data_IF_322528266513
#
_entry.id   IF_322528266513
#
_cell.length_a   1.000
_cell.length_b   1.000
_cell.length_c   1.000
_cell.angle_alpha   90.00
_cell.angle_beta   90.00
_cell.angle_gamma   90.00
#
_symmetry.space_group_name_H-M   'P 1'
#
loop_
_entity.id
_entity.type
_entity.pdbx_description
1 polymer ?
#
# COMPACT_ATOMS: atom_id res chain seq x y z
N UNK A 1 45.11 23.46 75.79
CA UNK A 1 44.36 23.71 77.07
C UNK A 1 43.57 24.33 76.20
N UNK A 2 41.75 24.12 76.67
CA UNK A 2 40.39 24.22 75.58
C UNK A 2 39.91 25.62 76.14
N UNK A 3 39.75 26.65 75.02
CA UNK A 3 38.71 27.56 74.69
C UNK A 3 38.06 27.15 73.74
N UNK A 4 36.37 27.17 73.92
CA UNK A 4 35.26 28.07 74.30
C UNK A 4 35.10 28.55 73.38
N UNK A 5 33.51 28.79 73.15
CA UNK A 5 32.16 29.07 72.74
C UNK A 5 31.52 29.06 71.05
N UNK A 6 30.89 28.73 70.43
CA UNK A 6 30.03 28.76 70.31
C UNK A 6 30.07 30.49 68.91
N UNK A 7 29.56 30.26 68.10
CA UNK A 7 29.03 30.99 67.05
C UNK A 7 27.91 29.88 66.16
N UNK A 8 26.75 30.40 66.20
CA UNK A 8 25.72 29.83 65.41
C UNK A 8 25.60 30.61 63.82
N UNK A 9 25.57 29.78 62.81
CA UNK A 9 25.46 30.17 61.68
C UNK A 9 24.21 29.53 60.92
N UNK A 10 23.02 30.58 60.68
CA UNK A 10 21.78 30.15 60.15
C UNK A 10 22.47 30.10 58.42
N UNK A 11 22.38 28.94 57.56
CA UNK A 11 22.52 29.26 56.18
C UNK A 11 21.27 28.81 55.63
N UNK A 12 20.54 29.77 55.20
CA UNK A 12 19.56 29.76 53.89
C UNK A 12 19.77 29.16 53.18
N UNK A 13 19.64 27.89 52.56
CA UNK A 13 19.63 27.33 51.40
C UNK A 13 18.04 27.60 50.74
N UNK A 14 18.57 28.31 49.60
CA UNK A 14 17.86 28.02 48.70
C UNK A 14 17.84 27.55 47.39
N UNK A 15 16.93 26.48 47.57
CA UNK A 15 16.61 25.26 46.60
C UNK A 15 16.58 26.11 45.46
N UNK A 16 17.32 25.91 44.68
CA UNK A 16 17.10 26.37 43.10
C UNK A 16 16.42 24.82 42.60
N UNK A 17 14.94 25.22 41.96
CA UNK A 17 13.91 24.51 41.69
C UNK A 17 14.52 24.14 39.90
N UNK A 18 15.98 23.46 39.27
CA UNK A 18 16.05 23.44 37.71
C UNK A 18 14.76 22.49 37.53
N UNK A 19 13.50 22.78 36.90
CA UNK A 19 12.86 22.22 36.39
C UNK A 19 13.21 21.39 35.08
N UNK A 20 13.94 19.97 35.18
CA UNK A 20 14.15 19.69 34.53
C UNK A 20 13.31 19.37 33.41
N UNK A 21 12.63 19.59 32.29
CA UNK A 21 11.87 19.43 31.59
C UNK A 21 12.60 18.48 30.68
N UNK A 22 11.43 17.09 30.92
CA UNK A 22 11.60 16.21 30.16
C UNK A 22 11.41 16.05 28.69
N UNK A 23 12.02 16.60 28.00
CA UNK A 23 11.76 16.64 26.36
C UNK A 23 11.49 15.09 25.81
N UNK A 24 10.23 15.11 26.01
CA UNK A 24 10.04 13.66 25.82
C UNK A 24 10.21 13.35 24.07
N UNK A 25 11.15 12.34 24.42
CA UNK A 25 11.67 11.60 23.02
C UNK A 25 10.27 11.41 22.03
N UNK A 26 10.04 12.14 21.21
CA UNK A 26 9.66 11.72 19.79
C UNK A 26 9.81 10.39 19.84
N UNK A 27 9.05 9.08 19.94
CA UNK A 27 9.34 7.91 19.71
C UNK A 27 8.86 8.26 18.19
N UNK A 28 9.35 8.70 17.23
CA UNK A 28 9.20 8.12 15.64
C UNK A 28 9.09 6.27 15.68
N UNK A 29 8.20 6.09 16.54
CA UNK A 29 7.57 4.38 16.40
C UNK A 29 7.38 4.71 14.57
N UNK A 30 8.36 3.61 14.03
CA UNK A 30 8.36 3.28 12.94
C UNK A 30 7.22 2.82 13.35
N UNK A 31 6.08 2.99 12.64
CA UNK A 31 4.87 2.29 12.19
C UNK A 31 5.08 1.25 11.72
N UNK A 32 5.28 -0.29 12.11
CA UNK A 32 5.88 -1.50 11.51
C UNK A 32 4.71 -2.05 10.48
N UNK A 33 4.65 -1.59 9.29
CA UNK A 33 3.50 -1.34 8.43
C UNK A 33 3.29 -2.73 8.14
N UNK A 34 1.66 -2.87 8.44
CA UNK A 34 0.48 -4.05 8.23
C UNK A 34 1.62 -5.03 7.28
N UNK A 35 1.86 -4.86 6.10
CA UNK A 35 2.85 -5.22 5.23
C UNK A 35 3.88 -4.93 4.64
N UNK A 36 4.82 -5.25 4.43
CA UNK A 36 6.40 -5.39 4.02
C UNK A 36 6.53 -4.13 3.07
N UNK A 37 5.49 -4.05 1.63
CA UNK A 37 5.50 -2.46 1.18
C UNK A 37 3.98 -2.08 1.29
N UNK A 38 4.29 -1.05 2.04
CA UNK A 38 3.07 -0.24 1.82
C UNK A 38 3.57 1.03 1.68
N UNK A 39 2.68 1.62 0.52
CA UNK A 39 3.05 3.33 0.23
C UNK A 39 1.97 3.31 0.86
N UNK A 40 1.83 5.54 0.58
CA UNK A 40 0.52 6.01 1.44
C UNK A 40 -0.50 5.40 1.56
N UNK A 41 -1.22 4.50 0.88
CA UNK A 41 -1.93 4.15 1.37
C UNK A 41 -3.66 4.96 0.17
N UNK A 42 -2.99 5.96 0.02
CA UNK A 42 -4.25 6.70 -1.15
C UNK A 42 -3.85 6.13 -2.82
N UNK A 43 -4.96 6.26 -3.07
CA UNK A 43 -5.49 5.32 -4.61
C UNK A 43 -5.51 6.26 -5.42
N UNK A 44 -5.53 6.79 -6.47
CA UNK A 44 -6.73 7.12 -7.50
C UNK A 44 -7.07 6.28 -8.98
N UNK A 45 -8.12 5.82 -8.63
CA UNK A 45 -8.32 4.36 -10.01
C UNK A 45 -9.29 4.67 -10.98
N UNK A 46 -8.96 4.50 -12.10
CA UNK A 46 -10.07 4.65 -13.19
C UNK A 46 -9.92 3.15 -13.85
N UNK A 47 -10.91 2.25 -13.73
CA UNK A 47 -11.27 0.70 -14.48
C UNK A 47 -12.14 1.43 -16.04
N UNK A 48 -10.66 0.84 -17.20
CA UNK A 48 -11.27 1.18 -18.11
C UNK A 48 -12.61 0.23 -18.86
N UNK A 49 -12.84 -0.61 -18.35
CA UNK A 49 -13.73 -2.13 -19.08
C UNK A 49 -15.35 -1.37 -18.52
N UNK A 50 -14.80 -0.54 -17.09
CA UNK A 50 -16.29 -0.48 -16.72
C UNK A 50 -16.42 0.86 -16.15
N UNK A 51 -15.88 1.90 -16.88
CA UNK A 51 -16.28 3.30 -16.71
C UNK A 51 -15.94 4.07 -15.30
N UNK A 52 -15.87 3.16 -13.96
CA UNK A 52 -15.69 3.45 -13.04
C UNK A 52 -14.24 3.81 -12.20
N UNK A 53 -14.63 4.99 -11.04
CA UNK A 53 -13.50 5.51 -10.63
C UNK A 53 -13.29 6.05 -9.12
N UNK A 54 -12.59 6.12 -8.60
CA UNK A 54 -12.36 6.15 -6.68
C UNK A 54 -11.27 6.60 -6.80
N UNK A 55 -11.50 7.22 -5.60
CA UNK A 55 -10.07 8.38 -4.90
C UNK A 55 -10.41 7.21 -3.52
N UNK A 56 -9.66 6.93 -2.87
CA UNK A 56 -9.55 6.05 -1.49
C UNK A 56 -8.50 6.44 -0.67
N UNK A 57 -8.81 6.50 0.82
CA UNK A 57 -7.43 6.05 1.66
C UNK A 57 -7.90 4.42 2.51
N UNK A 58 -6.57 3.67 2.14
CA UNK A 58 -6.86 2.00 2.58
C UNK A 58 -6.77 2.09 3.86
N UNK A 59 -5.96 3.09 4.90
CA UNK A 59 -6.41 3.39 6.31
C UNK A 59 -6.93 4.44 6.87
N UNK A 60 -7.60 4.19 8.28
CA UNK A 60 -8.45 5.43 8.97
C UNK A 60 -6.97 5.82 9.52
N UNK A 61 -7.47 6.91 10.26
CA UNK A 61 -6.23 7.26 11.13
C UNK A 61 -5.69 6.54 11.80
N UNK A 62 -6.12 5.94 12.63
CA UNK A 62 -5.85 4.94 13.38
C UNK A 62 -4.84 3.93 13.06
N UNK A 63 -4.65 3.85 11.67
CA UNK A 63 -4.09 2.69 10.98
C UNK A 63 -4.97 1.01 10.63
N UNK A 64 -6.10 1.26 11.22
CA UNK A 64 -7.13 -0.02 11.07
C UNK A 64 -7.46 0.08 9.22
N UNK A 65 -7.78 -0.98 9.06
CA UNK A 65 -8.32 -1.12 7.50
C UNK A 65 -9.77 -0.25 7.21
N UNK A 66 -9.66 0.45 6.17
CA UNK A 66 -10.82 0.96 6.00
C UNK A 66 -11.58 0.49 5.13
N UNK A 67 -13.16 -0.06 5.39
CA UNK A 67 -14.01 -0.92 4.50
C UNK A 67 -14.90 -0.09 3.93
N UNK A 68 -14.84 1.01 4.33
CA UNK A 68 -15.83 1.44 2.86
C UNK A 68 -15.05 2.15 1.85
N UNK A 69 -13.03 2.17 1.62
CA UNK A 69 -12.86 2.18 1.00
C UNK A 69 -12.29 1.32 0.24
N UNK A 70 -12.11 -0.13 0.55
CA UNK A 70 -12.09 -1.35 0.18
C UNK A 70 -13.62 -1.94 -0.82
N UNK A 71 -14.55 -1.63 -0.10
CA UNK A 71 -16.07 -1.66 -1.27
C UNK A 71 -15.75 -0.45 -2.48
N UNK A 72 -15.33 0.84 -2.27
CA UNK A 72 -15.41 1.08 -3.17
C UNK A 72 -14.40 0.76 -4.19
N UNK A 73 -13.45 0.37 -3.51
CA UNK A 73 -12.29 -0.19 -4.75
C UNK A 73 -12.67 -1.58 -5.11
N UNK A 74 -13.26 -2.49 -4.80
CA UNK A 74 -14.18 -3.63 -5.14
C UNK A 74 -15.07 -3.48 -6.28
N UNK A 75 -15.96 -2.27 -6.38
CA UNK A 75 -16.51 -1.43 -7.25
C UNK A 75 -16.14 -1.07 -8.60
N UNK A 76 -14.91 -0.51 -8.07
CA UNK A 76 -14.12 -0.15 -9.44
C UNK A 76 -13.47 -1.28 -9.79
N UNK A 77 -12.84 -2.64 -8.98
CA UNK A 77 -12.54 -4.08 -9.62
C UNK A 77 -13.24 -4.72 -10.47
N UNK A 78 -14.39 -4.34 -10.25
CA UNK A 78 -16.07 -5.35 -10.75
C UNK A 78 -15.82 -6.78 -9.88
N UNK A 79 -15.04 -6.35 -8.57
CA UNK A 79 -15.40 -8.11 -7.73
C UNK A 79 -16.84 -7.88 -7.24
N UNK A 80 -17.32 -9.48 -6.94
CA UNK A 80 -17.96 -9.60 -6.33
C UNK A 80 -18.23 -9.66 -4.73
N UNK A 81 -19.41 -9.12 -4.58
CA UNK A 81 -18.89 -9.08 -3.02
C UNK A 81 -20.08 -9.37 -1.87
N UNK A 82 -21.15 -10.67 -2.93
CA UNK A 82 -22.11 -11.08 -1.85
C UNK A 82 -21.95 -12.17 -1.00
N UNK A 83 -20.42 -12.43 -0.89
CA UNK A 83 -19.92 -12.77 0.55
C UNK A 83 -19.46 -11.89 1.40
N UNK A 84 -19.99 -11.34 2.55
CA UNK A 84 -19.94 -10.67 3.61
C UNK A 84 -18.72 -10.57 3.72
N UNK A 85 -17.37 -10.07 4.07
CA UNK A 85 -16.27 -9.83 4.19
C UNK A 85 -14.71 -10.30 3.39
N UNK A 86 -15.33 -10.57 2.11
CA UNK A 86 -14.11 -10.65 0.91
C UNK A 86 -14.00 -9.45 0.44
N UNK A 87 -13.02 -9.27 0.11
CA UNK A 87 -12.23 -7.86 -0.68
C UNK A 87 -11.16 -8.44 -1.57
N UNK A 88 -11.09 -7.02 -2.35
CA UNK A 88 -9.94 -7.19 -3.20
C UNK A 88 -8.70 -7.21 -2.11
N UNK A 89 -7.57 -8.20 -2.33
CA UNK A 89 -6.32 -8.28 -1.77
C UNK A 89 -5.81 -7.14 -1.20
N UNK A 90 -5.76 -6.79 0.48
CA UNK A 90 -4.98 -5.81 0.63
C UNK A 90 -3.89 -5.69 0.38
N UNK A 91 -2.91 -7.11 0.34
CA UNK A 91 -1.45 -7.13 -0.22
C UNK A 91 -0.98 -6.25 -1.55
N UNK A 92 -2.45 -6.90 -2.55
CA UNK A 92 -2.04 -6.20 -3.40
C UNK A 92 -2.38 -4.53 -4.07
N UNK A 93 -3.18 -4.25 -3.03
CA UNK A 93 -3.65 -2.92 -2.71
C UNK A 93 -2.50 -1.71 -2.47
N UNK A 94 -2.02 -2.82 -0.96
CA UNK A 94 -0.98 -1.66 -0.72
C UNK A 94 0.62 -1.93 -1.41
N UNK A 95 0.83 -2.78 -2.02
CA UNK A 95 1.96 -2.75 -3.00
C UNK A 95 1.37 -2.07 -4.19
N UNK A 96 0.52 -1.69 -4.89
CA UNK A 96 0.15 -0.78 -5.76
C UNK A 96 0.35 0.47 -5.64
N UNK A 97 -0.46 1.10 -4.16
CA UNK A 97 0.33 1.51 -3.55
C UNK A 97 1.95 2.68 -3.41
N UNK A 98 2.45 1.35 -2.92
CA UNK A 98 3.46 1.59 -2.73
C UNK A 98 4.41 2.18 -4.51
N UNK A 99 4.64 1.29 -5.45
CA UNK A 99 5.14 1.32 -6.61
C UNK A 99 4.52 2.21 -7.27
N UNK A 100 3.32 2.75 -7.06
CA UNK A 100 2.52 3.90 -8.06
C UNK A 100 2.93 5.49 -6.79
N UNK A 101 3.24 5.11 -6.02
CA UNK A 101 4.12 6.50 -4.85
C UNK A 101 5.50 6.46 -5.61
N UNK A 102 5.84 5.58 -5.55
CA UNK A 102 7.48 5.54 -6.14
C UNK A 102 8.10 6.42 -7.50
N UNK A 103 6.71 6.14 -8.49
CA UNK A 103 6.89 6.41 -9.89
C UNK A 103 6.00 7.72 -10.30
N UNK A 104 5.29 7.92 -9.84
CA UNK A 104 4.15 9.01 -10.13
C UNK A 104 3.33 9.48 -9.26
N UNK A 105 3.52 10.03 -7.37
CA UNK A 105 2.64 10.30 -6.88
C UNK A 105 1.41 10.81 -7.02
N UNK A 106 0.33 10.35 -6.29
CA UNK A 106 -0.66 10.13 -6.54
C UNK A 106 -1.85 10.98 -7.79
N UNK A 107 -0.96 10.06 -9.06
CA UNK A 107 -1.43 10.35 -10.27
C UNK A 107 -2.38 9.05 -10.53
N UNK A 108 -3.53 9.20 -11.61
CA UNK A 108 -4.34 8.17 -11.75
C UNK A 108 -4.03 6.90 -12.19
N UNK A 109 -4.48 5.75 -11.63
CA UNK A 109 -4.22 4.73 -12.15
C UNK A 109 -4.92 4.13 -12.88
N UNK A 110 -4.97 3.60 -14.40
CA UNK A 110 -5.70 3.26 -15.73
C UNK A 110 -5.48 1.77 -15.49
N UNK A 111 -6.50 1.11 -15.06
CA UNK A 111 -7.06 -0.05 -14.83
C UNK A 111 -7.32 -0.92 -16.03
N UNK A 112 -6.78 -1.62 -16.75
CA UNK A 112 -6.95 -2.31 -18.10
C UNK A 112 -8.17 -3.31 -17.71
N UNK A 113 -6.82 -4.57 -16.59
CA UNK A 113 -7.84 -5.47 -16.02
C UNK A 113 -7.58 -5.74 -14.91
N UNK A 114 -8.84 -5.73 -14.00
CA UNK A 114 -8.66 -6.17 -12.13
C UNK A 114 -9.26 -7.41 -12.35
N UNK A 115 -10.41 -7.96 -11.51
CA UNK A 115 -11.04 -9.21 -11.15
C UNK A 115 -11.50 -9.39 -12.36
N UNK A 116 -11.90 -10.60 -12.77
CA UNK A 116 -12.16 -11.80 -13.95
C UNK A 116 -12.74 -12.47 -13.18
N UNK A 117 -14.70 -12.83 -13.54
CA UNK A 117 -14.83 -13.80 -13.39
C UNK A 117 -14.70 -14.87 -13.93
N UNK A 118 -14.97 -16.24 -13.81
CA UNK A 118 -14.65 -17.54 -14.13
C UNK A 118 -15.10 -17.47 -15.94
N UNK A 119 -16.35 -17.42 -15.79
CA UNK A 119 -17.06 -17.47 -17.27
C UNK A 119 -16.15 -16.51 -17.83
N UNK A 120 -15.52 -14.89 -17.45
CA UNK A 120 -14.87 -13.86 -18.38
C UNK A 120 -13.62 -14.57 -18.88
N UNK A 121 -12.87 -15.22 -18.17
CA UNK A 121 -11.31 -15.70 -18.22
C UNK A 121 -11.93 -17.04 -18.79
N UNK A 122 -12.56 -17.59 -18.96
CA UNK A 122 -12.81 -18.55 -19.91
C UNK A 122 -13.15 -18.39 -21.45
N UNK A 123 -14.21 -17.09 -21.41
CA UNK A 123 -14.63 -16.56 -22.33
C UNK A 123 -13.11 -16.16 -23.18
N UNK A 124 -12.05 -15.19 -22.52
CA UNK A 124 -11.13 -14.74 -23.08
C UNK A 124 -9.87 -15.93 -23.82
N UNK A 125 -9.72 -17.12 -23.01
CA UNK A 125 -9.22 -18.28 -23.20
C UNK A 125 -9.72 -18.88 -24.94
N UNK A 126 -11.00 -19.33 -24.85
CA UNK A 126 -11.84 -19.42 -26.17
C UNK A 126 -10.76 -18.55 -27.39
N UNK A 127 -11.15 -17.39 -27.10
CA UNK A 127 -11.09 -16.26 -28.43
C UNK A 127 -9.08 -16.59 -28.42
N UNK A 128 -8.24 -17.38 -27.94
CA UNK A 128 -7.18 -17.82 -27.69
C UNK A 128 -6.22 -16.43 -27.68
N UNK A 129 -6.84 -16.30 -26.08
CA UNK A 129 -5.67 -15.07 -25.12
C UNK A 129 -5.23 -16.11 -24.26
N UNK A 130 -3.68 -15.64 -24.13
CA UNK A 130 -2.79 -16.34 -22.90
C UNK A 130 -3.59 -16.22 -21.67
N UNK A 131 -4.59 -16.44 -21.31
CA UNK A 131 -4.79 -16.55 -19.98
C UNK A 131 -4.97 -17.73 -19.29
N UNK A 132 -4.06 -18.06 -18.22
CA UNK A 132 -3.83 -19.46 -17.41
C UNK A 132 -5.61 -19.82 -16.69
N UNK A 133 -5.62 -21.13 -16.34
CA UNK A 133 -6.55 -21.52 -15.69
C UNK A 133 -6.67 -21.47 -14.19
N UNK A 134 -6.09 -21.15 -14.04
CA UNK A 134 -5.79 -20.69 -12.48
C UNK A 134 -5.13 -19.34 -12.17
N UNK A 135 -5.81 -18.28 -13.15
CA UNK A 135 -5.27 -16.58 -12.81
C UNK A 135 -5.43 -16.25 -11.45
N UNK A 136 -4.55 -15.85 -11.04
CA UNK A 136 -4.50 -14.16 -10.06
C UNK A 136 -5.62 -13.36 -10.00
N UNK A 137 -5.76 -12.99 -10.84
CA UNK A 137 -7.46 -12.22 -11.42
C UNK A 137 -8.37 -12.35 -10.88
N UNK A 138 -9.04 -14.07 -11.24
CA UNK A 138 -10.27 -14.61 -10.62
C UNK A 138 -10.30 -14.93 -8.75
N UNK A 139 -8.91 -14.44 -8.33
CA UNK A 139 -8.54 -14.84 -7.03
C UNK A 139 -8.49 -13.31 -5.84
N UNK A 140 -8.82 -12.27 -7.19
CA UNK A 140 -8.63 -11.06 -6.60
C UNK A 140 -7.40 -10.47 -6.17
N UNK A 141 -6.46 -11.10 -6.32
CA UNK A 141 -4.86 -10.99 -6.45
C UNK A 141 -4.19 -10.08 -7.60
N UNK A 142 -4.48 -10.00 -8.37
CA UNK A 142 -3.85 -9.14 -9.79
C UNK A 142 -4.77 -8.24 -10.35
N UNK A 143 -4.06 -7.22 -10.68
CA UNK A 143 -4.48 -6.21 -11.97
C UNK A 143 -3.37 -5.92 -13.27
N UNK A 144 -3.80 -5.68 -13.82
CA UNK A 144 -3.29 -4.99 -15.32
C UNK A 144 -3.00 -3.82 -15.59
N UNK A 145 -2.40 -2.62 -15.30
CA UNK A 145 -2.81 -1.52 -15.45
C UNK A 145 -1.66 -0.15 -15.85
N UNK A 146 -1.63 0.57 -15.83
CA UNK A 146 -0.67 1.97 -16.72
C UNK A 146 -0.94 2.85 -15.72
N UNK A 147 -0.18 3.94 -15.71
CA UNK A 147 -0.05 5.21 -15.28
C UNK A 147 0.56 6.43 -16.63
N UNK A 148 -0.71 7.18 -16.40
CA UNK A 148 -0.35 8.34 -18.20
C UNK A 148 1.12 8.46 -17.34
N UNK A 149 2.06 8.99 -18.31
CA UNK A 149 3.52 9.55 -18.07
C UNK A 149 4.37 8.47 -17.95
N UNK A 150 4.12 7.41 -17.17
CA UNK A 150 4.97 6.39 -17.15
C UNK A 150 5.20 5.12 -17.81
N UNK A 151 6.68 5.16 -18.52
CA UNK A 151 6.90 3.73 -19.25
C UNK A 151 6.99 2.59 -18.95
N UNK A 152 5.81 1.65 -19.20
CA UNK A 152 5.61 0.66 -18.81
C UNK A 152 6.93 -0.61 -18.35
N UNK A 153 7.82 -0.34 -19.16
CA UNK A 153 9.16 -1.22 -18.99
C UNK A 153 9.78 -0.74 -17.58
N UNK A 154 9.91 0.56 -17.55
CA UNK A 154 10.72 1.08 -16.60
C UNK A 154 9.88 0.42 -14.83
N UNK A 155 8.66 1.21 -15.15
CA UNK A 155 7.77 0.01 -14.17
C UNK A 155 7.91 -1.22 -13.87
N UNK A 156 7.74 -1.72 -14.98
CA UNK A 156 7.86 -3.25 -14.44
C UNK A 156 9.28 -3.48 -14.13
N UNK A 157 10.62 -2.90 -14.34
CA UNK A 157 11.74 -3.56 -13.91
C UNK A 157 11.91 -2.65 -12.26
N UNK A 158 11.43 -1.80 -12.10
CA UNK A 158 11.34 -0.77 -10.60
C UNK A 158 10.49 -2.27 -10.07
N UNK A 159 9.31 -2.74 -10.33
CA UNK A 159 8.75 -3.85 -9.63
C UNK A 159 9.40 -4.85 -9.31
N UNK A 160 9.95 -5.39 -10.46
CA UNK A 160 10.58 -6.58 -10.39
C UNK A 160 12.25 -6.56 -9.65
N UNK A 161 12.45 -5.83 -9.09
CA UNK A 161 13.95 -5.64 -8.73
C UNK A 161 13.84 -5.67 -6.92
N UNK A 162 12.25 -5.35 -6.40
CA UNK A 162 12.10 -5.79 -5.77
C UNK A 162 12.08 -7.15 -4.73
N UNK A 163 11.62 -7.85 -5.67
CA UNK A 163 11.18 -9.33 -5.48
C UNK A 163 10.15 -9.94 -4.73
N UNK A 164 9.00 -9.43 -5.05
CA UNK A 164 8.21 -9.62 -3.71
C UNK A 164 6.92 -10.17 -4.54
N UNK A 165 6.27 -9.97 -5.47
CA UNK A 165 5.56 -10.26 -5.93
C UNK A 165 5.18 -10.40 -7.30
N UNK A 166 4.00 -11.39 -8.08
CA UNK A 166 4.21 -11.55 -9.41
C UNK A 166 4.22 -9.75 -10.47
N UNK A 167 5.25 -10.20 -11.31
CA UNK A 167 4.75 -8.94 -12.41
C UNK A 167 5.43 -9.53 -13.74
N UNK A 168 4.19 -8.91 -14.85
CA UNK A 168 4.35 -8.94 -15.78
C UNK A 168 4.65 -8.02 -17.33
N UNK A 169 5.46 -7.78 -17.82
CA UNK A 169 5.48 -6.71 -18.90
C UNK A 169 5.01 -7.51 -20.35
N UNK A 170 4.05 -6.57 -21.75
CA UNK A 170 3.83 -7.47 -22.72
C UNK A 170 4.04 -6.67 -23.61
N UNK A 171 5.04 -5.61 -23.42
CA UNK A 171 5.53 -4.17 -24.85
C UNK A 171 4.77 -3.15 -24.85
N UNK A 172 4.22 -3.13 -23.84
CA UNK A 172 3.09 -1.66 -24.18
C UNK A 172 3.20 -0.52 -22.58
N UNK A 173 2.29 0.15 -22.30
CA UNK A 173 2.36 0.83 -21.36
C UNK A 173 2.08 0.22 -19.88
N UNK A 174 1.21 -1.05 -20.25
CA UNK A 174 0.41 -1.42 -19.15
C UNK A 174 1.86 -2.59 -18.58
N UNK A 175 1.58 -3.46 -17.33
CA UNK A 175 2.24 -4.47 -16.58
C UNK A 175 0.94 -4.49 -16.00
N UNK A 176 0.99 -6.16 -15.62
CA UNK A 176 0.30 -6.94 -14.50
C UNK A 176 1.03 -7.11 -13.30
N UNK A 177 0.64 -6.85 -12.58
CA UNK A 177 0.76 -6.78 -10.88
C UNK A 177 0.04 -7.91 -10.32
N UNK A 178 0.35 -8.91 -9.57
CA UNK A 178 0.04 -10.06 -8.32
C UNK A 178 0.41 -10.14 -7.02
N UNK A 179 -0.42 -10.31 -6.18
CA UNK A 179 0.12 -10.66 -4.89
C UNK A 179 0.58 -12.23 -4.53
N UNK A 180 1.05 -12.66 -5.95
CA UNK A 180 1.47 -14.08 -5.16
C UNK A 180 2.92 -13.72 -5.08
N UNK A 181 3.43 -15.00 -5.25
CA UNK A 181 5.20 -15.59 -5.00
C UNK A 181 6.10 -14.81 -5.83
N UNK A 182 7.07 -14.19 -5.98
CA UNK A 182 8.01 -13.52 -7.03
C UNK A 182 8.05 -14.27 -8.37
N UNK A 183 7.50 -13.79 -9.30
CA UNK A 183 7.71 -14.47 -11.04
C UNK A 183 7.24 -13.12 -11.67
N UNK A 184 8.32 -13.31 -13.04
CA UNK A 184 8.47 -12.52 -13.86
C UNK A 184 8.99 -12.89 -15.49
N UNK A 185 7.82 -11.68 -16.16
CA UNK A 185 7.64 -12.24 -17.43
C UNK A 185 7.99 -11.28 -18.28
N UNK A 186 7.89 -11.36 -19.71
CA UNK A 186 8.48 -9.95 -20.74
C UNK A 186 7.78 -11.22 -21.96
N UNK A 187 7.17 -10.23 -22.93
CA UNK A 187 6.96 -10.29 -24.32
C UNK A 187 8.17 -10.26 -25.26
#
# INVERSE_FOLDING_TARGET
>A
MKNASHTVLVFLAISIWIGLSASGQCASDQQKGRFFWMGSGKLHLNNLRNSKEARVELLNPDGSLNDAAFAEVDKVFGFPTSVKEEHISPRLLFMLSYFSDLVAPGRMIAIESAYRSPDYNDKIRKRGANAARTSTHMDGMALDFRIDGVNGKELWQTVRQENCCGVGHYGGQSIHLDAGRPRFWEA
#
